data_IF_748645855612
#
_entry.id   IF_748645855612
#
_cell.length_a   1.000
_cell.length_b   1.000
_cell.length_c   1.000
_cell.angle_alpha   90.00
_cell.angle_beta   90.00
_cell.angle_gamma   90.00
#
_symmetry.space_group_name_H-M   'P 1'
#
loop_
_entity.id
_entity.type
_entity.pdbx_description
1 polymer ?
#
# COMPACT_ATOMS: atom_id res chain seq x y z
N UNK A 1 23.16 -0.04 2.54
CA UNK A 1 22.40 0.15 3.70
C UNK A 1 20.83 0.23 3.41
N UNK A 2 20.08 -0.82 4.11
CA UNK A 2 19.02 -0.81 3.45
C UNK A 2 17.76 0.38 4.79
N UNK A 3 17.13 0.92 4.13
CA UNK A 3 15.90 2.00 5.04
C UNK A 3 14.81 0.95 5.35
N UNK A 4 14.53 1.16 6.38
CA UNK A 4 12.66 -0.01 6.43
C UNK A 4 11.89 1.21 7.01
N UNK A 5 10.99 0.87 6.04
CA UNK A 5 9.45 2.08 6.75
C UNK A 5 8.51 1.48 6.99
N UNK A 6 7.81 2.00 7.71
CA UNK A 6 6.67 1.49 8.50
C UNK A 6 5.48 1.97 7.97
N UNK A 7 4.35 1.39 7.41
CA UNK A 7 3.52 1.93 7.25
C UNK A 7 2.18 0.96 7.13
N UNK A 8 1.23 1.65 7.44
CA UNK A 8 -0.20 0.82 7.52
C UNK A 8 -1.19 0.64 6.04
N UNK A 9 -0.45 1.18 4.97
CA UNK A 9 -1.12 1.18 3.67
C UNK A 9 -0.53 2.07 2.80
N UNK A 10 -1.34 2.06 1.89
CA UNK A 10 -0.95 3.23 0.95
C UNK A 10 -2.23 3.99 0.62
N UNK A 11 -1.56 5.55 0.34
CA UNK A 11 -3.24 6.18 0.15
C UNK A 11 -3.63 6.05 -1.80
N UNK A 12 -3.63 6.74 -1.94
CA UNK A 12 -4.04 7.05 -3.41
C UNK A 12 -2.94 7.05 -4.32
N UNK A 13 -3.25 5.98 -4.83
CA UNK A 13 -2.06 5.64 -6.56
C UNK A 13 -2.69 6.67 -7.77
N UNK A 14 -1.37 7.73 -8.01
CA UNK A 14 -1.86 8.16 -9.06
C UNK A 14 -0.63 8.26 -10.10
N UNK A 15 -1.37 8.69 -11.34
CA UNK A 15 -0.10 8.98 -12.37
C UNK A 15 -0.15 10.58 -12.88
N UNK A 16 1.19 11.10 -12.62
CA UNK A 16 1.54 12.48 -13.38
C UNK A 16 3.12 12.30 -13.49
N UNK A 17 2.96 13.18 -14.67
CA UNK A 17 4.80 13.93 -15.01
C UNK A 17 5.30 12.15 -15.55
N UNK A 18 4.27 11.40 -16.60
CA UNK A 18 5.03 10.23 -16.68
C UNK A 18 5.19 9.25 -15.53
N UNK A 19 5.45 9.25 -14.40
CA UNK A 19 5.20 8.73 -13.16
C UNK A 19 4.27 8.05 -12.18
N UNK A 20 4.29 6.83 -11.81
CA UNK A 20 3.03 6.27 -11.03
C UNK A 20 3.43 6.57 -9.42
N UNK A 21 2.93 8.06 -8.87
CA UNK A 21 3.23 8.15 -7.36
C UNK A 21 2.09 7.94 -6.57
N UNK A 22 2.42 7.26 -5.21
CA UNK A 22 1.53 7.53 -4.03
C UNK A 22 2.48 7.38 -2.89
N UNK A 23 1.90 7.46 -1.75
CA UNK A 23 1.75 7.45 -0.53
C UNK A 23 1.63 6.61 0.42
N UNK A 24 3.02 6.22 1.26
CA UNK A 24 2.39 5.27 2.05
C UNK A 24 2.02 6.09 3.58
N UNK A 25 0.74 5.47 4.10
CA UNK A 25 0.43 6.17 5.44
C UNK A 25 0.60 5.71 6.48
N UNK A 26 0.32 6.17 7.55
CA UNK A 26 0.26 5.31 8.60
C UNK A 26 -1.36 6.11 9.14
N UNK A 27 -2.07 4.98 10.09
CA UNK A 27 -2.77 5.71 10.96
C UNK A 27 -2.82 5.79 12.28
N UNK A 28 -3.50 7.46 12.74
CA UNK A 28 -3.50 8.24 13.96
C UNK A 28 -4.69 7.67 14.46
N UNK A 29 -4.54 7.54 15.60
CA UNK A 29 -5.54 7.50 16.36
C UNK A 29 -6.40 8.76 16.73
N UNK A 30 -8.01 8.61 16.61
CA UNK A 30 -8.78 9.54 17.15
C UNK A 30 -8.31 10.34 18.19
N UNK A 31 -8.90 11.22 18.36
CA UNK A 31 -9.24 12.19 19.89
C UNK A 31 -10.82 12.01 20.49
N UNK A 32 -10.45 11.66 21.35
CA UNK A 32 -12.73 12.08 21.83
C UNK A 32 -13.00 10.83 21.49
N UNK A 33 -12.73 9.45 21.02
CA UNK A 33 -13.84 8.56 19.85
C UNK A 33 -14.04 8.91 18.56
N UNK A 34 -13.35 10.05 18.38
CA UNK A 34 -13.19 10.28 16.57
C UNK A 34 -12.30 9.01 16.07
N UNK A 35 -13.17 9.21 14.40
CA UNK A 35 -12.09 7.92 13.91
C UNK A 35 -10.67 8.10 13.24
N UNK A 36 -10.04 7.01 13.24
CA UNK A 36 -8.45 7.07 13.04
C UNK A 36 -8.25 8.10 11.72
N UNK A 37 -7.39 8.94 12.02
CA UNK A 37 -6.90 9.38 10.94
C UNK A 37 -5.67 8.74 10.02
N UNK A 38 -5.58 8.62 8.56
CA UNK A 38 -4.30 8.01 7.39
C UNK A 38 -3.88 9.42 7.70
N UNK A 39 -2.20 9.56 7.75
CA UNK A 39 -1.41 10.46 7.11
C UNK A 39 -0.48 9.80 6.63
N UNK A 40 0.27 10.86 5.14
CA UNK A 40 1.32 10.31 4.54
C UNK A 40 2.68 9.99 5.60
N UNK A 41 3.33 10.01 5.33
CA UNK A 41 4.87 9.67 5.69
C UNK A 41 5.52 9.61 4.93
N UNK A 42 5.39 8.95 3.54
CA UNK A 42 6.68 8.92 2.23
C UNK A 42 6.08 8.28 1.22
N UNK A 43 6.19 9.55 0.27
CA UNK A 43 6.14 8.82 -1.14
C UNK A 43 7.11 8.48 -1.96
N UNK A 44 6.68 7.30 -2.97
CA UNK A 44 7.31 6.84 -3.90
C UNK A 44 6.88 7.56 -5.09
N UNK A 45 7.84 7.38 -6.17
CA UNK A 45 7.80 7.27 -7.43
C UNK A 45 8.52 6.98 -7.97
N UNK A 46 7.79 5.92 -8.91
CA UNK A 46 8.70 5.12 -10.17
C UNK A 46 7.84 5.29 -11.28
N UNK A 47 8.95 4.42 -12.25
CA UNK A 47 8.24 4.32 -13.80
C UNK A 47 7.46 3.73 -13.92
N UNK A 48 6.25 3.55 -14.74
CA UNK A 48 5.09 2.25 -15.35
C UNK A 48 5.69 1.25 -15.07
N UNK A 49 6.77 0.62 -15.81
CA UNK A 49 7.20 -0.40 -15.96
C UNK A 49 7.64 -1.01 -14.28
N UNK A 50 8.26 -0.49 -13.46
CA UNK A 50 8.60 -0.75 -11.95
C UNK A 50 6.99 -0.70 -11.41
N UNK A 51 6.09 -0.56 -11.73
CA UNK A 51 4.78 -0.42 -10.92
C UNK A 51 4.11 -1.76 -11.01
N UNK A 52 4.51 -2.25 -12.36
CA UNK A 52 3.96 -3.61 -12.83
C UNK A 52 4.50 -4.18 -12.50
N UNK A 53 5.92 -4.25 -12.46
CA UNK A 53 6.78 -5.14 -11.96
C UNK A 53 6.74 -5.68 -10.34
N UNK A 54 6.05 -4.34 -9.59
CA UNK A 54 6.05 -4.52 -8.33
C UNK A 54 4.22 -5.38 -8.22
N UNK A 55 3.44 -4.94 -8.89
CA UNK A 55 2.33 -5.85 -8.72
C UNK A 55 2.33 -6.70 -8.86
N UNK A 56 2.80 -7.69 -9.89
CA UNK A 56 3.17 -8.98 -10.13
C UNK A 56 3.68 -9.45 -8.90
N UNK A 57 4.62 -9.39 -8.47
CA UNK A 57 5.27 -9.63 -6.94
C UNK A 57 4.36 -9.31 -5.98
N UNK A 58 3.76 -8.17 -5.57
CA UNK A 58 2.67 -8.12 -4.19
C UNK A 58 2.12 -9.65 -4.56
N UNK A 59 1.34 -9.59 -6.26
CA UNK A 59 0.10 -10.61 -6.19
C UNK A 59 1.16 -12.12 -5.85
N UNK A 60 2.02 -12.16 -6.10
CA UNK A 60 2.59 -13.53 -6.13
C UNK A 60 2.53 -13.73 -4.56
N UNK A 61 3.08 -12.88 -3.54
CA UNK A 61 3.60 -12.80 -2.47
C UNK A 61 1.64 -12.99 -1.90
N UNK A 62 0.69 -11.85 -2.07
CA UNK A 62 -0.56 -12.37 -1.66
C UNK A 62 -1.18 -13.49 -1.88
N UNK A 63 -0.68 -14.53 -2.99
CA UNK A 63 -1.10 -15.63 -2.99
C UNK A 63 -0.83 -16.66 -2.06
N UNK A 64 0.56 -16.40 -1.75
CA UNK A 64 0.85 -17.46 -0.52
C UNK A 64 0.60 -17.07 0.21
N UNK A 65 0.17 -15.87 0.43
CA UNK A 65 -0.43 -15.58 2.48
C UNK A 65 -1.65 -16.15 2.41
N UNK A 66 -2.66 -15.58 1.14
CA UNK A 66 -3.91 -16.77 1.55
C UNK A 66 -3.74 -18.26 1.47
N UNK A 67 -2.79 -18.66 0.81
CA UNK A 67 -2.66 -20.61 0.89
C UNK A 67 -2.09 -20.53 2.28
N UNK A 68 -1.74 -19.86 2.79
CA UNK A 68 -0.86 -19.84 4.38
C UNK A 68 -1.85 -20.00 5.36
N UNK A 69 -3.07 -19.11 5.17
CA UNK A 69 -3.67 -18.49 6.36
C UNK A 69 -3.73 -17.66 6.88
N UNK A 70 -3.01 -16.65 6.28
CA UNK A 70 -2.75 -15.61 6.58
C UNK A 70 -3.62 -14.51 6.58
N UNK A 71 -3.55 -14.46 5.56
CA UNK A 71 -4.40 -13.44 5.04
C UNK A 71 -6.00 -13.83 4.22
N UNK A 72 -6.94 -13.26 4.38
CA UNK A 72 -8.09 -13.72 3.85
C UNK A 72 -8.79 -12.59 2.96
N UNK A 73 -8.72 -13.22 1.62
CA UNK A 73 -8.91 -12.16 0.49
C UNK A 73 -10.27 -12.03 0.33
N UNK A 74 -10.99 -10.98 0.71
CA UNK A 74 -11.72 -10.76 0.47
C UNK A 74 -12.52 -10.55 -0.87
N UNK A 75 -13.36 -11.16 -1.40
CA UNK A 75 -13.83 -11.13 -2.74
C UNK A 75 -14.88 -10.08 -2.57
N UNK A 76 -14.21 -8.42 -3.43
CA UNK A 76 -15.06 -7.60 -2.96
C UNK A 76 -16.26 -7.61 -4.21
N UNK A 77 -17.35 -8.70 -4.03
CA UNK A 77 -18.55 -8.60 -4.83
C UNK A 77 -18.38 -7.12 -5.00
N UNK A 78 -18.14 -6.72 -5.71
CA UNK A 78 -19.13 -5.36 -6.09
C UNK A 78 -19.43 -4.59 -7.09
#
# INVERSE_FOLDING_TARGET
>A
MKKEIYADGVGQIHFAGNMVRFDFVTLQPGVDGAAPTSDPSERVIMPPQGFLSMFNSMQQLIDKLVAAGVLQKTNQAN
#
